data_IF_362368196829
#
_entry.id   IF_362368196829
#
_cell.length_a   1.000
_cell.length_b   1.000
_cell.length_c   1.000
_cell.angle_alpha   90.00
_cell.angle_beta   90.00
_cell.angle_gamma   90.00
#
_symmetry.space_group_name_H-M   'P 1'
#
loop_
_entity.id
_entity.type
_entity.pdbx_description
1 polymer ?
#
# COMPACT_ATOMS: atom_id res chain seq x y z
N UNK A 1 -15.99 -4.86 -6.55
CA UNK A 1 -15.43 -5.20 -5.30
C UNK A 1 -15.58 -3.83 -4.68
N UNK A 2 -15.69 -3.75 -3.33
CA UNK A 2 -16.06 -2.36 -2.95
C UNK A 2 -14.86 -2.30 -1.76
N UNK A 3 -14.49 -0.66 -2.15
CA UNK A 3 -13.34 -0.37 -0.98
C UNK A 3 -13.46 -0.97 0.03
N UNK A 4 -14.48 -1.08 1.23
CA UNK A 4 -14.42 -2.03 2.24
C UNK A 4 -13.90 -3.65 2.34
N UNK A 5 -13.78 -4.25 0.65
CA UNK A 5 -13.45 -5.52 0.70
C UNK A 5 -12.01 -5.87 -0.08
N UNK A 6 -11.64 -4.83 -0.25
CA UNK A 6 -10.45 -4.81 -0.92
C UNK A 6 -9.38 -4.07 -0.02
N UNK A 7 -10.01 -3.07 1.00
CA UNK A 7 -9.27 -2.10 1.85
C UNK A 7 -8.71 -3.21 3.19
N UNK A 8 -7.82 -4.22 3.66
CA UNK A 8 -7.90 -4.80 4.09
C UNK A 8 -6.61 -4.48 5.65
N UNK A 9 -6.99 -4.36 6.86
CA UNK A 9 -5.77 -4.10 7.63
C UNK A 9 -3.93 -4.66 7.59
N UNK A 10 -3.74 -3.81 7.77
CA UNK A 10 -2.18 -4.15 7.63
C UNK A 10 -1.38 -3.83 9.08
N UNK A 11 -1.02 -4.94 9.78
CA UNK A 11 -0.44 -4.69 10.98
C UNK A 11 0.73 -4.96 11.24
N UNK A 12 1.75 -4.21 11.37
CA UNK A 12 3.67 -4.55 11.38
C UNK A 12 4.46 -4.47 12.50
N UNK A 13 5.01 -5.26 13.12
CA UNK A 13 5.41 -5.07 14.48
C UNK A 13 6.94 -5.42 14.18
N UNK A 14 7.95 -4.18 14.90
CA UNK A 14 9.30 -4.67 14.73
C UNK A 14 9.79 -3.88 16.04
N UNK A 15 10.20 -4.16 16.67
CA UNK A 15 10.60 -3.72 18.00
C UNK A 15 11.92 -2.87 17.74
N UNK A 16 11.75 -2.14 18.26
CA UNK A 16 13.07 -0.91 17.82
C UNK A 16 13.32 -0.42 16.45
N UNK A 17 12.59 -0.80 15.64
CA UNK A 17 12.84 -0.45 14.13
C UNK A 17 11.74 0.31 13.75
N UNK A 18 10.42 -0.63 13.64
CA UNK A 18 9.13 0.59 13.97
C UNK A 18 8.67 1.03 14.97
N UNK A 19 8.52 2.81 15.00
CA UNK A 19 7.84 3.55 15.71
C UNK A 19 6.40 2.97 16.36
N UNK A 20 6.61 2.52 17.37
CA UNK A 20 5.12 1.75 17.85
C UNK A 20 4.06 3.38 17.93
N UNK A 21 2.85 2.52 17.82
CA UNK A 21 1.45 3.72 17.65
C UNK A 21 1.69 4.46 16.21
N UNK A 22 2.34 4.13 15.33
CA UNK A 22 2.64 5.01 13.94
C UNK A 22 1.06 4.51 13.11
N UNK A 23 0.82 5.28 12.40
CA UNK A 23 -0.18 5.25 11.45
C UNK A 23 0.05 5.68 9.83
N UNK A 24 0.26 5.07 9.14
CA UNK A 24 0.74 5.03 7.44
C UNK A 24 -0.38 5.13 6.48
N UNK A 25 -1.20 6.29 6.15
CA UNK A 25 -2.01 6.05 5.04
C UNK A 25 -1.50 5.72 3.36
N UNK A 26 -0.36 5.43 3.35
CA UNK A 26 0.25 4.83 1.88
C UNK A 26 -0.21 4.10 1.31
N UNK A 27 -0.54 3.54 0.51
CA UNK A 27 -1.13 2.31 -0.45
C UNK A 27 -0.14 1.49 -0.51
N UNK A 28 -0.82 -0.21 0.45
CA UNK A 28 0.27 -0.80 0.14
C UNK A 28 -0.79 -2.17 -0.97
N UNK A 29 0.15 -3.46 -1.77
CA UNK A 29 -0.70 -4.64 -2.08
C UNK A 29 -0.21 -5.57 -2.17
N UNK A 30 -0.42 -6.60 -2.17
CA UNK A 30 -0.51 -7.84 -1.87
C UNK A 30 1.24 -8.34 -2.74
N UNK A 31 1.83 -7.79 -4.05
CA UNK A 31 2.52 -7.86 -4.28
C UNK A 31 3.73 -7.03 -3.69
N UNK A 32 3.61 -5.97 -2.99
CA UNK A 32 5.02 -5.42 -2.32
C UNK A 32 5.56 -6.55 -1.37
N UNK A 33 4.86 -7.08 -0.76
CA UNK A 33 5.34 -8.35 0.42
C UNK A 33 6.99 -8.78 -0.22
N UNK A 34 6.32 -9.23 -1.38
CA UNK A 34 8.02 -9.55 -1.73
C UNK A 34 9.29 -8.90 -1.78
N UNK A 35 9.07 -8.20 -2.47
CA UNK A 35 10.18 -6.51 -2.29
C UNK A 35 10.46 -6.57 -1.41
N UNK A 36 9.46 -6.18 -0.38
CA UNK A 36 10.08 -5.74 0.75
C UNK A 36 10.77 -6.63 1.56
N UNK A 37 10.24 -7.86 1.73
CA UNK A 37 11.00 -8.64 2.63
C UNK A 37 12.32 -9.08 1.80
N UNK A 38 12.23 -9.33 0.51
CA UNK A 38 13.68 -9.22 -0.07
C UNK A 38 15.03 -8.24 0.54
N UNK A 39 14.11 -6.92 0.94
CA UNK A 39 14.93 -5.83 1.23
C UNK A 39 15.53 -6.10 2.52
N UNK A 40 14.48 -6.42 3.64
CA UNK A 40 14.58 -6.72 4.57
C UNK A 40 15.38 -7.67 4.74
N UNK A 41 15.72 -8.88 4.31
CA UNK A 41 16.82 -9.78 3.80
C UNK A 41 18.08 -9.56 3.75
N UNK A 42 18.13 -8.37 2.82
CA UNK A 42 19.57 -8.10 1.89
C UNK A 42 19.75 -9.27 0.95
N UNK A 43 18.22 -9.97 0.60
CA UNK A 43 18.36 -10.99 0.09
C UNK A 43 18.67 -10.15 -1.75
N UNK A 44 19.33 -10.91 -2.59
CA UNK A 44 19.56 -11.29 -4.27
C UNK A 44 18.13 -10.12 -4.68
N UNK A 45 17.87 -9.57 -5.77
CA UNK A 45 16.77 -9.33 -6.38
C UNK A 45 16.55 -9.99 -7.26
N UNK A 46 15.11 -10.71 -7.51
CA UNK A 46 14.72 -11.32 -8.28
C UNK A 46 15.12 -11.36 -10.13
N UNK A 47 15.44 -12.77 -10.11
CA UNK A 47 16.12 -12.61 -12.02
C UNK A 47 14.66 -11.96 -12.83
N UNK A 48 13.40 -12.74 -12.53
CA UNK A 48 11.91 -12.09 -13.08
C UNK A 48 11.49 -10.30 -12.56
N UNK A 49 11.37 -9.96 -13.83
CA UNK A 49 10.74 -8.86 -12.82
C UNK A 49 9.45 -8.91 -12.29
N UNK A 50 9.23 -7.72 -10.87
CA UNK A 50 8.20 -8.04 -9.66
C UNK A 50 7.78 -6.98 -10.27
N UNK A 51 6.39 -6.98 -9.94
CA UNK A 51 5.38 -6.21 -10.01
C UNK A 51 5.10 -4.83 -8.75
N UNK A 52 5.80 -5.36 -7.20
CA UNK A 52 5.70 -4.83 -6.77
C UNK A 52 6.60 -3.76 -6.27
N UNK A 53 6.58 -3.08 -5.30
CA UNK A 53 7.33 -1.85 -4.64
C UNK A 53 7.43 -1.96 -3.31
N UNK A 54 8.59 -2.39 -2.45
CA UNK A 54 9.04 -2.10 -1.26
C UNK A 54 8.18 -0.98 -0.90
N UNK A 55 7.61 -1.53 0.62
CA UNK A 55 6.99 -0.31 1.39
C UNK A 55 8.01 -0.37 2.51
N UNK A 56 9.19 -0.95 2.50
CA UNK A 56 10.37 -1.09 3.81
C UNK A 56 10.33 0.82 4.56
N UNK A 57 10.86 1.92 3.28
CA UNK A 57 11.25 3.62 3.66
C UNK A 57 9.88 3.54 4.20
N UNK A 58 8.53 3.28 3.85
CA UNK A 58 7.66 3.80 4.89
C UNK A 58 7.43 3.12 6.39
N UNK A 59 8.16 1.85 6.46
CA UNK A 59 8.36 1.49 8.06
C UNK A 59 9.45 2.10 8.41
N UNK A 60 10.32 2.75 8.15
CA UNK A 60 11.40 3.21 8.54
C UNK A 60 10.99 4.72 8.29
N UNK A 61 10.30 5.24 8.22
CA UNK A 61 9.80 6.64 8.11
C UNK A 61 10.48 7.20 7.65
N UNK A 62 11.22 6.63 6.33
CA UNK A 62 11.63 7.71 5.42
C UNK A 62 11.39 8.44 4.34
N UNK A 63 11.60 9.43 3.71
CA UNK A 63 10.66 10.41 2.87
C UNK A 63 11.20 9.59 1.38
N UNK A 64 10.92 8.55 1.53
CA UNK A 64 11.08 8.04 -0.23
C UNK A 64 9.43 7.76 -1.09
N UNK A 65 9.65 7.82 -2.09
CA UNK A 65 8.33 7.78 -2.51
C UNK A 65 7.61 6.70 -2.68
N UNK A 66 5.78 6.13 -2.36
CA UNK A 66 5.38 5.48 -2.01
C UNK A 66 4.32 5.35 -3.04
N UNK A 67 4.06 4.46 -3.02
CA UNK A 67 2.77 3.94 -4.33
C UNK A 67 1.60 4.86 -4.54
N UNK A 68 1.33 5.09 -5.56
CA UNK A 68 0.42 6.43 -6.00
C UNK A 68 -0.79 5.57 -6.42
N UNK A 69 -1.00 4.33 -7.25
CA UNK A 69 -2.28 3.91 -7.10
C UNK A 69 -2.02 2.23 -6.89
N UNK A 70 -3.12 1.21 -6.62
CA UNK A 70 -3.24 -0.10 -6.40
C UNK A 70 -4.08 -0.14 -7.39
N UNK A 71 -4.11 -1.51 -8.55
CA UNK A 71 -4.71 -2.35 -9.16
C UNK A 71 -5.80 -3.40 -8.48
N UNK A 72 -6.78 -3.42 -8.13
CA UNK A 72 -8.02 -4.13 -8.25
C UNK A 72 -8.88 -4.92 -9.21
N UNK A 73 -8.63 -6.19 -8.89
CA UNK A 73 -8.54 -7.50 -10.04
C UNK A 73 -9.42 -8.18 -9.37
N UNK A 74 -11.17 -8.42 -9.80
CA UNK A 74 -11.90 -9.09 -9.38
C UNK A 74 -13.48 -9.38 -10.36
N UNK A 75 -12.86 -11.08 -11.29
CA UNK A 75 -13.76 -11.52 -12.09
C UNK A 75 -13.41 -10.28 -13.18
N UNK A 76 -14.49 -9.71 -13.33
CA UNK A 76 -15.29 -8.79 -14.68
C UNK A 76 -14.68 -7.33 -14.41
N UNK A 77 -14.71 -7.22 -12.95
CA UNK A 77 -14.67 -5.79 -12.81
C UNK A 77 -13.11 -5.57 -12.56
N UNK A 78 -12.65 -4.65 -12.38
CA UNK A 78 -10.87 -3.71 -12.60
C UNK A 78 -11.44 -2.31 -12.33
N UNK A 79 -10.24 -2.17 -11.35
CA UNK A 79 -10.54 -0.81 -10.64
C UNK A 79 -8.88 -0.04 -10.59
N UNK A 80 -8.85 1.50 -10.00
CA UNK A 80 -7.88 1.88 -9.91
C UNK A 80 -8.54 2.13 -9.12
N UNK A 81 -7.45 2.29 -7.35
CA UNK A 81 -7.63 2.75 -6.22
C UNK A 81 -6.38 4.14 -5.87
N UNK A 82 -6.29 4.82 -5.96
CA UNK A 82 -5.63 5.86 -4.97
C UNK A 82 -5.18 5.80 -4.19
N UNK A 83 -4.80 7.07 -3.67
CA UNK A 83 -5.59 8.04 -2.06
C UNK A 83 -6.74 8.44 -2.03
N UNK A 84 -7.43 8.96 -2.64
CA UNK A 84 -8.21 9.79 -2.90
C UNK A 84 -9.32 9.52 -3.77
N UNK A 85 -9.02 8.37 -4.80
CA UNK A 85 -9.96 8.24 -5.98
C UNK A 85 -10.51 6.90 -6.15
N UNK A 86 -11.49 6.22 -6.70
CA UNK A 86 -11.75 4.69 -7.15
C UNK A 86 -12.13 5.08 -8.42
N UNK A 87 -11.41 4.20 -9.54
CA UNK A 87 -11.63 4.88 -10.96
C UNK A 87 -12.20 2.90 -11.26
N UNK A 88 -13.41 2.84 -11.87
CA UNK A 88 -13.90 1.68 -12.49
C UNK A 88 -14.01 1.45 -14.11
N UNK A 89 -13.72 0.20 -14.16
CA UNK A 89 -13.57 0.22 -16.02
C UNK A 89 -15.40 0.50 -16.56
N UNK A 90 -16.11 0.60 -15.72
CA UNK A 90 -17.09 1.28 -16.25
C UNK A 90 -17.22 3.19 -16.03
N UNK A 91 -16.06 3.57 -16.22
CA UNK A 91 -16.15 5.32 -16.20
C UNK A 91 -16.61 5.34 -14.81
N UNK A 92 -16.84 4.92 -13.38
CA UNK A 92 -17.23 5.37 -12.67
C UNK A 92 -16.23 5.98 -11.95
N UNK A 93 -15.76 7.32 -11.40
CA UNK A 93 -15.07 7.99 -10.65
C UNK A 93 -15.71 8.46 -9.06
N UNK A 94 -14.93 7.52 -7.97
CA UNK A 94 -15.81 7.70 -6.79
C UNK A 94 -14.77 8.32 -5.82
N UNK A 95 -15.03 9.42 -5.07
CA UNK A 95 -14.38 9.79 -3.84
C UNK A 95 -13.87 8.12 -3.12
N UNK A 96 -13.31 8.05 -2.24
CA UNK A 96 -12.84 7.73 -1.09
C UNK A 96 -13.30 8.24 0.02
N UNK A 97 -14.50 7.65 0.94
CA UNK A 97 -15.04 7.77 2.21
C UNK A 97 -14.29 8.29 3.01
N UNK A 98 -14.05 9.42 3.69
CA UNK A 98 -12.97 10.22 4.43
C UNK A 98 -12.76 9.17 5.68
N UNK A 99 -11.97 8.10 6.19
CA UNK A 99 -11.22 7.91 6.99
C UNK A 99 -9.98 7.89 6.84
N UNK A 100 -9.41 8.16 5.86
CA UNK A 100 -7.88 8.76 5.82
C UNK A 100 -7.59 10.10 5.93
N UNK A 101 -7.12 11.03 6.60
CA UNK A 101 -6.97 12.35 6.98
C UNK A 101 -5.06 12.27 6.01
N UNK A 102 -5.34 13.37 5.56
CA UNK A 102 -3.98 13.37 4.94
C UNK A 102 -2.85 13.97 5.85
N UNK A 103 -1.75 13.08 5.57
CA UNK A 103 -0.36 12.43 6.43
C UNK A 103 0.34 12.06 5.41
N UNK A 104 1.87 11.84 6.00
CA UNK A 104 2.41 10.59 6.70
C UNK A 104 2.47 10.06 7.54
N UNK A 105 3.15 9.11 7.81
CA UNK A 105 3.32 8.17 8.90
C UNK A 105 3.05 9.14 10.26
N UNK A 106 1.37 9.23 10.41
CA UNK A 106 1.33 10.14 11.52
C UNK A 106 1.18 9.20 13.70
N UNK A 107 1.45 9.85 14.24
CA UNK A 107 1.39 9.59 15.69
C UNK A 107 -0.06 9.15 16.07
N UNK A 108 -0.63 8.16 16.21
CA UNK A 108 -2.10 8.48 17.13
C UNK A 108 -1.79 9.18 18.20
#
# INVERSE_FOLDING_TARGET
MTDRGSHVPLIVSWPETITPGTRCDDLVELADFLPTFLQIASAPKPMQRVHGQSFLPQLLDKEEPSRQWVPIDYKNNRQIRTREWIYTRNENLTRVNALGRRGHCQRD
#
